data_IF_574882275362
#
_entry.id   IF_574882275362
#
_cell.length_a   1.000
_cell.length_b   1.000
_cell.length_c   1.000
_cell.angle_alpha   90.00
_cell.angle_beta   90.00
_cell.angle_gamma   90.00
#
_symmetry.space_group_name_H-M   'P 1'
#
loop_
_entity.id
_entity.type
_entity.pdbx_description
1 polymer ?
#
# COMPACT_ATOMS: atom_id res chain seq x y z
N UNK A 1 2.42 2.95 19.46
CA UNK A 1 1.82 4.00 18.44
C UNK A 1 0.96 4.09 17.61
N UNK A 2 -0.29 4.32 17.50
CA UNK A 2 -1.02 3.32 16.74
C UNK A 2 -1.32 4.24 15.20
N UNK A 3 -0.07 3.95 14.16
CA UNK A 3 -0.32 4.16 13.17
C UNK A 3 -1.46 4.40 12.38
N UNK A 4 -1.92 5.69 11.66
CA UNK A 4 -3.02 5.91 11.41
C UNK A 4 -2.19 4.90 10.08
N UNK A 5 -3.74 4.95 9.64
CA UNK A 5 -4.12 3.83 8.42
C UNK A 5 -3.72 4.43 6.97
N UNK A 6 -3.61 5.65 6.92
CA UNK A 6 -3.16 6.45 5.89
C UNK A 6 -1.73 6.49 5.65
N UNK A 7 -0.95 6.21 6.75
CA UNK A 7 0.60 6.55 6.68
C UNK A 7 1.20 5.60 6.09
N UNK A 8 1.08 4.18 6.03
CA UNK A 8 1.67 3.28 6.04
C UNK A 8 2.33 3.21 4.04
N UNK A 9 1.01 3.20 3.20
CA UNK A 9 1.11 3.33 2.37
C UNK A 9 1.44 4.69 1.47
N UNK A 10 1.35 6.00 1.99
CA UNK A 10 1.83 7.47 1.50
C UNK A 10 2.98 7.46 2.42
N UNK A 11 3.35 6.48 3.21
CA UNK A 11 4.89 6.55 3.36
C UNK A 11 6.23 5.87 2.59
N UNK A 12 5.57 5.08 1.85
CA UNK A 12 5.84 4.75 0.72
C UNK A 12 5.62 4.82 0.06
N UNK A 13 4.67 5.59 -0.47
CA UNK A 13 4.54 6.43 -1.88
C UNK A 13 5.56 7.66 -2.09
N UNK A 14 5.50 8.38 -0.61
CA UNK A 14 7.08 9.09 -0.87
C UNK A 14 8.44 8.86 -0.87
N UNK A 15 8.76 7.54 -1.37
CA UNK A 15 9.62 7.05 -1.79
C UNK A 15 10.06 6.78 -3.26
N UNK A 16 8.76 7.01 -3.77
CA UNK A 16 8.62 6.54 -5.55
C UNK A 16 9.21 7.67 -6.40
N UNK A 17 10.03 6.89 -7.50
CA UNK A 17 10.72 7.54 -8.43
C UNK A 17 10.51 9.16 -8.92
N UNK A 18 8.80 8.91 -9.42
CA UNK A 18 8.33 9.78 -9.72
C UNK A 18 7.20 10.21 -9.20
N UNK A 19 6.49 11.31 -9.35
CA UNK A 19 5.26 12.21 -9.34
C UNK A 19 4.04 11.29 -9.25
N UNK A 20 4.51 10.63 -10.59
CA UNK A 20 3.71 9.82 -11.62
C UNK A 20 3.44 9.07 -10.95
N UNK A 21 4.45 8.12 -10.66
CA UNK A 21 4.41 6.43 -9.76
C UNK A 21 3.98 6.44 -8.66
N UNK A 22 4.21 7.93 -7.88
CA UNK A 22 3.54 8.18 -6.70
C UNK A 22 2.06 7.85 -6.65
N UNK A 23 1.84 9.11 -7.85
CA UNK A 23 0.03 9.39 -7.69
C UNK A 23 -0.92 8.02 -8.38
N UNK A 24 -0.02 6.87 -9.23
CA UNK A 24 -0.94 5.56 -9.70
C UNK A 24 -0.94 4.50 -8.45
N UNK A 25 0.39 4.87 -7.71
CA UNK A 25 0.39 3.81 -6.31
C UNK A 25 -0.36 4.42 -5.35
N UNK A 26 -1.06 5.30 -5.11
CA UNK A 26 -1.98 6.00 -4.16
C UNK A 26 -3.85 5.83 -4.98
N UNK A 27 -3.29 5.91 -6.23
CA UNK A 27 -4.81 5.89 -7.16
C UNK A 27 -5.26 4.12 -6.96
N UNK A 28 -4.44 3.71 -7.27
CA UNK A 28 -4.52 1.77 -7.45
C UNK A 28 -4.47 1.50 -6.12
N UNK A 29 -4.27 1.96 -4.96
CA UNK A 29 -4.44 1.49 -3.95
C UNK A 29 -5.98 2.23 -3.12
N UNK A 30 -6.40 3.30 -3.87
CA UNK A 30 -7.95 3.48 -3.55
C UNK A 30 -8.73 2.73 -4.51
N UNK A 31 -8.61 2.60 -5.54
CA UNK A 31 -9.46 1.70 -6.20
C UNK A 31 -9.64 0.55 -5.79
N UNK A 32 -8.52 -0.76 -5.84
CA UNK A 32 -8.34 -1.61 -5.48
C UNK A 32 -9.03 -1.67 -3.95
N UNK A 33 -9.11 -1.06 -3.04
CA UNK A 33 -9.54 -1.24 -1.81
C UNK A 33 -11.78 -0.97 -1.77
N UNK A 34 -11.42 0.16 -2.68
CA UNK A 34 -13.18 0.33 -2.80
C UNK A 34 -13.76 -1.05 -3.61
N UNK A 35 -13.17 -1.37 -4.54
CA UNK A 35 -13.49 -2.75 -5.28
C UNK A 35 -13.58 -4.10 -4.12
N UNK A 36 -12.72 -4.24 -2.97
CA UNK A 36 -13.06 -5.10 -2.33
C UNK A 36 -14.03 -4.51 -1.40
N UNK A 37 -14.06 -3.26 -1.07
CA UNK A 37 -15.79 -3.18 0.06
C UNK A 37 -16.96 -3.40 -1.06
N UNK A 38 -16.95 -2.66 -2.09
CA UNK A 38 -18.19 -3.55 -3.08
C UNK A 38 -18.27 -4.71 -3.07
N UNK A 39 -17.33 -5.29 -3.55
CA UNK A 39 -17.08 -7.29 -3.25
C UNK A 39 -17.52 -7.76 -2.45
N UNK A 40 -16.68 -7.44 -1.29
CA UNK A 40 -17.31 -8.30 -0.08
C UNK A 40 -18.56 -7.77 0.79
N UNK A 41 -19.13 -6.65 0.78
CA UNK A 41 -20.10 -6.06 0.81
C UNK A 41 -21.63 -6.66 0.11
N UNK A 42 -21.77 -7.48 -1.34
CA UNK A 42 -22.37 -8.13 -1.84
C UNK A 42 -22.64 -9.55 -1.01
N UNK A 43 -21.73 -10.24 -0.05
CA UNK A 43 -21.36 -11.19 0.35
C UNK A 43 -21.64 -11.50 1.87
N UNK A 44 -20.88 -10.65 2.81
CA UNK A 44 -20.84 -10.47 4.26
C UNK A 44 -20.37 -8.91 4.57
N UNK A 45 -21.36 -9.23 6.01
CA UNK A 45 -20.94 -7.22 6.88
C UNK A 45 -19.42 -7.46 7.04
N UNK A 46 -18.61 -6.02 6.49
CA UNK A 46 -17.69 -5.47 7.28
C UNK A 46 -17.67 -5.08 8.47
N UNK A 47 -17.08 -5.88 9.50
CA UNK A 47 -17.15 -5.83 11.02
C UNK A 47 -16.34 -4.68 11.52
N UNK A 48 -14.68 -4.16 10.70
CA UNK A 48 -14.22 -3.10 10.77
C UNK A 48 -13.75 -2.18 9.55
N UNK A 49 -14.17 -1.47 9.04
CA UNK A 49 -13.99 -0.62 7.77
C UNK A 49 -12.63 -0.75 7.85
N UNK A 50 -11.77 0.34 9.26
CA UNK A 50 -10.83 0.56 9.01
C UNK A 50 -9.58 -0.58 9.21
N UNK A 51 -9.99 -1.50 9.48
CA UNK A 51 -9.12 -2.42 9.57
C UNK A 51 -9.13 -3.23 8.30
N UNK A 52 -10.27 -3.61 7.89
CA UNK A 52 -11.08 -4.18 6.49
C UNK A 52 -9.48 -3.39 5.47
N UNK A 53 -9.48 -2.01 5.07
CA UNK A 53 -9.44 -1.00 4.11
C UNK A 53 -7.83 -1.56 4.77
N UNK A 54 -7.45 -1.49 5.54
CA UNK A 54 -6.10 -1.82 6.58
C UNK A 54 -5.21 -3.05 5.21
N UNK A 55 -6.11 -3.99 5.12
CA UNK A 55 -5.17 -5.31 4.61
C UNK A 55 -5.59 -5.07 3.04
N UNK A 56 -6.83 -4.16 2.56
CA UNK A 56 -6.26 -3.95 1.15
C UNK A 56 -5.45 -2.92 0.49
N UNK A 57 -5.29 -2.20 1.26
CA UNK A 57 -4.12 -1.23 0.41
C UNK A 57 -2.84 -1.87 0.84
N UNK A 58 -2.48 -2.89 1.72
CA UNK A 58 -1.12 -3.90 1.62
C UNK A 58 -1.32 -4.63 0.52
N UNK A 59 -2.39 -5.45 0.37
CA UNK A 59 -2.35 -6.15 -0.96
C UNK A 59 -2.29 -5.10 -2.06
N UNK A 60 -2.89 -4.43 -2.32
CA UNK A 60 -2.64 -3.35 -3.66
C UNK A 60 -1.09 -3.52 -3.95
N UNK A 61 -0.40 -3.03 -2.69
CA UNK A 61 1.06 -3.00 -3.04
C UNK A 61 1.68 -4.09 -3.90
N UNK A 62 1.92 -5.30 -3.70
CA UNK A 62 1.42 -6.20 -4.34
C UNK A 62 1.38 -5.78 -5.85
N UNK A 63 0.19 -5.82 -5.73
CA UNK A 63 -0.27 -5.82 -7.12
C UNK A 63 0.21 -4.92 -8.06
N UNK A 64 0.61 -3.58 -7.67
CA UNK A 64 1.31 -2.29 -8.23
C UNK A 64 2.69 -2.62 -8.21
N UNK A 65 3.09 -3.24 -7.04
CA UNK A 65 4.68 -3.19 -7.58
C UNK A 65 5.06 -4.25 -8.73
N UNK A 66 3.93 -5.63 -8.67
CA UNK A 66 4.52 -6.13 -9.94
C UNK A 66 3.98 -5.80 -11.63
N UNK A 67 3.12 -4.81 -11.53
CA UNK A 67 2.90 -4.50 -12.85
C UNK A 67 3.59 -3.02 -13.24
N UNK A 68 4.12 -2.60 -12.38
CA UNK A 68 4.73 -0.65 -12.26
C UNK A 68 5.62 -0.39 -11.97
N UNK A 69 6.59 -1.39 -11.01
CA UNK A 69 7.99 -1.09 -11.13
C UNK A 69 8.83 -1.93 -11.72
N UNK A 70 9.90 -2.28 -11.93
CA UNK A 70 11.34 -2.47 -12.39
C UNK A 70 11.80 -3.44 -10.71
N UNK A 71 12.52 -4.44 -11.08
CA UNK A 71 13.02 -4.61 -9.78
C UNK A 71 14.11 -3.72 -9.04
N UNK A 72 14.65 -2.96 -9.57
CA UNK A 72 15.78 -2.02 -9.12
C UNK A 72 14.82 -0.70 -8.57
N UNK A 73 13.60 -0.45 -9.05
CA UNK A 73 12.70 0.74 -8.68
C UNK A 73 12.94 0.00 -7.13
N UNK A 74 11.65 -1.05 -7.32
CA UNK A 74 11.38 -1.90 -5.78
C UNK A 74 12.44 -2.06 -4.73
N UNK A 75 13.48 -2.03 -4.87
CA UNK A 75 14.96 -2.42 -4.16
C UNK A 75 14.93 -0.82 -3.23
N UNK A 76 15.23 -0.14 -4.66
CA UNK A 76 15.28 1.70 -4.06
C UNK A 76 14.49 2.09 -3.17
N UNK A 77 13.00 1.93 -3.66
CA UNK A 77 11.75 2.29 -2.34
C UNK A 77 11.85 1.16 -1.54
N UNK A 78 12.30 0.38 -1.18
CA UNK A 78 12.56 -0.12 0.35
C UNK A 78 13.81 0.21 1.01
N UNK A 79 14.70 0.31 -0.13
CA UNK A 79 16.06 0.60 0.73
C UNK A 79 15.91 1.96 1.35
N UNK A 80 15.42 3.53 0.58
CA UNK A 80 15.21 4.71 0.83
C UNK A 80 14.13 4.50 2.26
N UNK A 81 13.42 3.78 1.99
CA UNK A 81 12.09 3.21 3.35
C UNK A 81 12.74 3.10 4.80
N UNK A 82 13.84 1.75 4.58
CA UNK A 82 14.39 1.37 5.38
C UNK A 82 15.75 1.95 5.78
N UNK A 83 16.74 3.13 5.07
CA UNK A 83 17.00 4.35 5.30
C UNK A 83 16.85 5.15 6.36
N UNK A 84 15.35 5.42 6.05
CA UNK A 84 14.53 6.40 7.10
C UNK A 84 13.68 6.14 8.54
N UNK A 85 13.69 4.74 7.97
CA UNK A 85 12.74 4.53 9.07
C UNK A 85 13.64 3.29 10.05
N UNK A 86 14.83 3.14 10.01
CA UNK A 86 15.42 1.63 10.58
C UNK A 86 15.03 0.57 10.44
N UNK A 87 13.81 0.40 9.73
CA UNK A 87 12.90 -1.16 9.58
C UNK A 87 11.94 -1.32 7.94
N UNK A 88 12.11 -2.17 7.49
CA UNK A 88 11.15 -2.43 6.64
C UNK A 88 9.61 -2.16 7.16
N UNK A 89 8.61 -1.94 6.03
CA UNK A 89 7.36 -1.75 6.52
C UNK A 89 7.10 -3.35 6.97
N UNK A 90 5.94 -3.09 7.93
CA UNK A 90 5.33 -4.43 8.91
C UNK A 90 4.67 -5.52 7.64
N UNK A 91 4.20 -5.03 6.70
CA UNK A 91 3.44 -5.62 5.58
C UNK A 91 3.91 -6.69 4.70
N UNK A 92 5.22 -6.11 4.42
CA UNK A 92 6.31 -6.69 3.76
C UNK A 92 7.01 -8.14 4.59
N UNK A 93 6.33 -8.28 5.74
CA UNK A 93 7.32 -9.81 6.20
C UNK A 93 5.97 -10.46 6.55
N UNK A 94 4.88 -10.40 6.27
CA UNK A 94 4.40 -11.35 6.15
C UNK A 94 3.43 -12.33 5.03
#
# INVERSE_FOLDING_TARGET
>A
MMIAFKQEIVDIAAYMPTKEKQNVLLITAMTYALDQVENYTKEQEIFSIPAFMRVQFRESWTDFTEKSLSVEERYDVMMNYYNQNGAYPDFIKS
#
